data_IF_501336663378
#
_entry.id   IF_501336663378
#
_cell.length_a   1.000
_cell.length_b   1.000
_cell.length_c   1.000
_cell.angle_alpha   90.00
_cell.angle_beta   90.00
_cell.angle_gamma   90.00
#
_symmetry.space_group_name_H-M   'P 1'
#
loop_
_entity.id
_entity.type
_entity.pdbx_description
1 polymer ?
#
# COMPACT_ATOMS: atom_id res chain seq x y z
N UNK A 1 -16.12 -16.34 14.77
CA UNK A 1 -16.28 -15.36 15.37
C UNK A 1 -14.58 -14.56 15.03
N UNK A 2 -13.62 -15.75 15.65
CA UNK A 2 -12.46 -15.44 15.52
C UNK A 2 -11.65 -15.24 14.55
N UNK A 3 -11.90 -16.70 13.54
CA UNK A 3 -12.05 -16.85 12.18
C UNK A 3 -12.02 -15.25 11.36
N UNK A 4 -13.01 -14.74 11.59
CA UNK A 4 -13.66 -13.82 11.14
C UNK A 4 -12.64 -12.49 11.32
N UNK A 5 -12.50 -12.17 12.01
CA UNK A 5 -11.59 -11.29 12.66
C UNK A 5 -10.53 -11.56 12.00
N UNK A 6 -9.47 -12.68 12.31
CA UNK A 6 -8.72 -13.08 11.60
C UNK A 6 -8.29 -12.94 9.71
N UNK A 7 -9.20 -13.03 9.23
CA UNK A 7 -9.54 -12.60 7.64
C UNK A 7 -9.83 -11.38 7.70
N UNK A 8 -10.48 -10.68 8.51
CA UNK A 8 -10.47 -8.95 8.12
C UNK A 8 -9.45 -8.46 8.36
N UNK A 9 -8.59 -8.94 9.00
CA UNK A 9 -7.62 -8.04 9.40
C UNK A 9 -6.43 -8.11 8.31
N UNK A 10 -6.18 -9.32 7.95
CA UNK A 10 -5.99 -9.88 6.48
C UNK A 10 -5.95 -8.84 5.33
N UNK A 11 -7.45 -9.20 5.46
CA UNK A 11 -7.94 -8.44 4.13
C UNK A 11 -7.46 -6.38 4.63
N UNK A 12 -7.45 -6.14 5.38
CA UNK A 12 -7.42 -4.94 5.90
C UNK A 12 -5.61 -4.89 5.45
N UNK A 13 -4.81 -5.57 5.57
CA UNK A 13 -3.76 -5.05 5.53
C UNK A 13 -2.92 -5.54 3.76
N UNK A 14 -4.01 -6.30 3.14
CA UNK A 14 -3.70 -6.19 2.04
C UNK A 14 -4.34 -5.10 1.24
N UNK A 15 -5.40 -4.92 1.50
CA UNK A 15 -5.57 -3.15 1.33
C UNK A 15 -4.73 -2.01 1.58
N UNK A 16 -4.07 -1.92 2.74
CA UNK A 16 -2.95 -0.96 3.03
C UNK A 16 -1.44 -1.32 1.82
N UNK A 17 -1.58 -2.54 1.83
CA UNK A 17 -0.14 -2.87 1.10
C UNK A 17 -0.65 -2.32 -0.61
N UNK A 18 -1.77 -2.65 -1.06
CA UNK A 18 -1.85 -2.24 -2.69
C UNK A 18 -1.59 -1.37 -2.75
N UNK A 19 -2.50 -0.02 -1.45
CA UNK A 19 -2.22 1.58 -1.64
C UNK A 19 -0.83 2.17 -1.50
N UNK A 20 -0.18 1.16 -0.72
CA UNK A 20 1.32 1.41 -0.63
C UNK A 20 2.48 1.43 -1.89
N UNK A 21 2.00 0.58 -3.13
CA UNK A 21 2.82 -0.09 -3.74
C UNK A 21 1.94 0.57 -5.36
N UNK A 22 0.87 0.83 -5.44
CA UNK A 22 0.15 1.08 -6.60
C UNK A 22 0.51 2.06 -7.22
N UNK A 23 1.18 2.45 -8.36
CA UNK A 23 1.48 3.11 -9.14
C UNK A 23 0.65 4.85 -9.02
N UNK A 24 -1.03 4.23 -9.39
CA UNK A 24 -2.02 5.67 -9.17
C UNK A 24 -2.89 5.49 -8.26
N UNK A 25 -2.89 6.08 -7.54
CA UNK A 25 -4.50 6.58 -6.45
C UNK A 25 -5.16 6.57 -6.72
N UNK A 26 -5.74 7.23 -8.45
CA UNK A 26 -7.08 6.79 -8.37
C UNK A 26 -7.43 5.91 -8.83
N UNK A 27 -6.74 4.80 -9.11
CA UNK A 27 -6.74 3.06 -9.33
C UNK A 27 -7.10 2.27 -8.52
N UNK A 28 -6.60 2.68 -7.57
CA UNK A 28 -7.24 1.08 -5.91
C UNK A 28 -8.07 1.02 -5.69
N UNK A 29 -9.31 1.40 -5.83
CA UNK A 29 -10.30 0.27 -5.82
C UNK A 29 -10.58 -0.70 -7.45
N UNK A 30 -10.07 -0.27 -8.53
CA UNK A 30 -9.96 -1.11 -9.25
C UNK A 30 -8.59 -2.31 -9.27
N UNK A 31 -7.56 -1.81 -9.00
CA UNK A 31 -6.67 -2.71 -8.66
C UNK A 31 -6.81 -3.59 -7.57
N UNK A 32 -7.61 -3.18 -6.54
CA UNK A 32 -8.15 -4.04 -4.97
C UNK A 32 -9.11 -5.36 -5.79
N UNK A 33 -10.21 -4.47 -6.89
CA UNK A 33 -10.84 -5.63 -6.97
C UNK A 33 -10.69 -6.81 -8.07
N UNK A 34 -9.59 -6.46 -8.76
CA UNK A 34 -8.62 -7.29 -10.09
C UNK A 34 -7.96 -8.33 -9.01
N UNK A 35 -7.02 -7.39 -7.98
CA UNK A 35 -6.17 -8.39 -7.51
C UNK A 35 -7.34 -10.03 -6.55
N UNK A 36 -8.23 -9.49 -5.97
CA UNK A 36 -9.43 -10.27 -5.25
C UNK A 36 -9.87 -11.36 -6.06
N UNK A 37 -9.90 -10.96 -7.19
CA UNK A 37 -10.57 -11.90 -8.83
C UNK A 37 -9.77 -12.60 -9.22
N UNK A 38 -8.30 -12.76 -8.52
CA UNK A 38 -7.05 -13.48 -9.23
C UNK A 38 -7.25 -14.93 -8.29
N UNK A 39 -7.01 -15.80 -9.46
CA UNK A 39 -6.69 -16.93 -8.18
C UNK A 39 -5.63 -17.24 -8.55
N UNK A 40 -5.30 -17.90 -7.00
CA UNK A 40 -3.44 -18.48 -6.90
C UNK A 40 -2.31 -18.40 -7.05
N UNK A 41 -2.74 -19.19 -8.48
CA UNK A 41 -1.50 -19.51 -9.28
C UNK A 41 -1.38 -18.08 -10.22
N UNK A 42 -2.13 -17.00 -10.18
CA UNK A 42 -1.79 -15.91 -11.08
C UNK A 42 -1.20 -14.50 -9.75
N UNK A 43 -1.61 -15.32 -8.55
CA UNK A 43 -1.36 -14.21 -7.76
C UNK A 43 0.86 -14.54 -7.37
N UNK A 44 0.93 -16.03 -7.48
CA UNK A 44 2.60 -15.88 -7.81
C UNK A 44 3.45 -15.73 -9.05
N UNK A 45 2.57 -15.10 -9.69
CA UNK A 45 3.35 -13.94 -11.14
C UNK A 45 3.42 -12.88 -11.02
N UNK A 46 4.72 -12.70 -10.61
CA UNK A 46 5.36 -11.10 -9.96
C UNK A 46 5.12 -10.51 -11.25
N UNK A 47 5.65 -10.91 -12.31
CA UNK A 47 5.08 -9.73 -13.63
C UNK A 47 3.66 -9.39 -13.44
N UNK A 48 2.90 -10.36 -13.42
CA UNK A 48 1.70 -10.22 -13.45
C UNK A 48 1.38 -8.92 -12.57
N UNK A 49 1.68 -9.18 -11.22
CA UNK A 49 1.45 -7.88 -10.50
C UNK A 49 1.72 -7.21 -10.01
N UNK A 50 2.89 -6.93 -10.97
CA UNK A 50 3.69 -5.03 -11.17
C UNK A 50 2.38 -4.43 -12.43
N UNK A 51 1.92 -5.63 -13.32
CA UNK A 51 1.14 -4.77 -14.11
C UNK A 51 -0.10 -4.35 -13.44
N UNK A 52 -1.05 -5.41 -12.87
CA UNK A 52 -1.54 -5.08 -11.97
C UNK A 52 -1.73 -3.84 -10.83
N UNK A 53 -0.37 -3.58 -10.61
CA UNK A 53 -0.21 -2.37 -9.75
C UNK A 53 -0.26 -1.20 -10.77
N UNK A 54 0.30 -1.17 -12.00
CA UNK A 54 0.05 -0.19 -12.93
C UNK A 54 1.26 -0.15 -13.18
N UNK A 55 2.17 -1.08 -13.08
CA UNK A 55 3.43 -0.58 -13.27
C UNK A 55 3.54 -1.09 -15.05
N UNK A 56 3.28 -1.02 -15.75
CA UNK A 56 3.55 -1.66 -17.01
C UNK A 56 4.32 -0.77 -17.71
N UNK A 57 5.61 -0.77 -19.22
CA UNK A 57 6.09 -2.37 -19.28
C UNK A 57 7.15 -3.32 -18.42
N UNK A 58 7.05 -3.93 -17.86
CA UNK A 58 7.71 -4.61 -16.86
C UNK A 58 9.48 -4.33 -17.10
N UNK A 59 9.89 -3.64 -18.67
CA UNK A 59 11.60 -3.52 -18.62
C UNK A 59 11.39 -2.29 -18.18
N UNK A 60 10.52 -1.32 -17.77
CA UNK A 60 10.90 -0.34 -17.33
C UNK A 60 10.99 -0.17 -15.92
N UNK A 61 10.58 -1.29 -15.20
CA UNK A 61 10.59 -0.92 -13.77
C UNK A 61 11.73 -2.51 -13.25
N UNK A 62 12.26 -2.83 -14.35
CA UNK A 62 13.37 -3.38 -13.67
C UNK A 62 14.62 -2.67 -13.41
N UNK A 63 14.77 -2.91 -11.82
CA UNK A 63 15.83 -2.35 -10.80
C UNK A 63 15.70 -0.95 -10.38
N UNK A 64 14.12 -0.66 -10.52
CA UNK A 64 13.59 0.35 -10.00
C UNK A 64 13.37 0.13 -8.47
N UNK A 65 13.65 1.14 -7.61
CA UNK A 65 12.98 0.87 -6.70
C UNK A 65 11.99 1.60 -6.37
N UNK A 66 10.92 0.52 -5.62
CA UNK A 66 9.81 1.17 -5.23
C UNK A 66 9.28 1.44 -3.66
N UNK A 67 9.10 2.42 -3.27
CA UNK A 67 9.22 2.82 -1.86
C UNK A 67 7.75 2.68 -1.35
N UNK A 68 7.55 2.53 -0.23
CA UNK A 68 5.72 2.48 0.40
C UNK A 68 5.29 3.91 0.34
N UNK A 69 4.15 4.08 0.30
CA UNK A 69 3.19 5.23 0.79
C UNK A 69 3.28 5.60 1.73
N UNK A 70 3.54 5.18 3.17
CA UNK A 70 3.34 4.38 4.22
C UNK A 70 1.70 4.36 5.28
N UNK A 71 0.54 3.70 3.99
CA UNK A 71 -0.47 3.52 4.91
C UNK A 71 -0.36 2.21 6.15
N UNK A 72 0.40 1.42 5.56
CA UNK A 72 0.55 0.38 6.05
C UNK A 72 1.32 0.26 7.43
N UNK A 73 2.10 1.77 7.64
CA UNK A 73 2.24 1.95 8.80
C UNK A 73 1.69 2.74 9.15
N UNK A 74 0.89 4.24 8.99
CA UNK A 74 0.24 4.52 9.46
C UNK A 74 -1.11 3.99 10.14
N UNK A 75 -1.41 2.50 9.63
CA UNK A 75 -2.56 2.07 9.97
C UNK A 75 -2.34 1.17 11.19
N UNK A 76 -1.02 0.81 10.81
CA UNK A 76 -0.98 -0.38 11.85
C UNK A 76 -0.30 0.04 13.14
N UNK A 77 0.84 1.03 13.11
CA UNK A 77 1.39 1.78 14.12
C UNK A 77 0.29 2.45 15.06
N UNK A 78 -0.62 3.14 14.46
CA UNK A 78 -1.04 4.97 15.11
C UNK A 78 -2.76 4.44 14.51
N UNK A 79 -3.69 4.54 15.81
CA UNK A 79 -5.04 4.28 15.92
C UNK A 79 -5.53 5.86 14.95
N UNK A 80 -4.98 5.95 14.08
CA UNK A 80 -5.19 7.45 13.11
C UNK A 80 -6.47 7.27 12.62
N UNK A 81 -7.58 8.03 12.30
CA UNK A 81 -8.49 7.77 11.79
C UNK A 81 -8.32 7.68 10.44
N UNK A 82 -8.92 7.13 9.24
CA UNK A 82 -8.52 7.13 7.73
C UNK A 82 -8.12 8.41 6.83
N UNK A 83 -9.06 9.09 7.50
CA UNK A 83 -9.16 10.43 6.21
C UNK A 83 -7.72 11.59 7.12
N UNK A 84 -6.68 11.25 8.41
CA UNK A 84 -5.51 11.84 8.55
C UNK A 84 -4.62 10.84 7.97
N UNK A 85 -4.90 9.66 7.80
CA UNK A 85 -3.80 8.88 6.76
C UNK A 85 -3.91 9.74 5.50
N UNK A 86 -4.67 9.63 4.87
CA UNK A 86 -4.78 10.21 3.66
C UNK A 86 -4.14 11.27 3.61
N UNK A 87 -4.61 12.20 4.13
CA UNK A 87 -3.93 13.89 4.30
C UNK A 87 -2.12 13.98 4.58
N UNK A 88 -2.49 12.84 5.93
CA UNK A 88 -0.23 12.49 5.76
C UNK A 88 0.12 11.94 4.76
N UNK A 89 0.02 11.04 3.97
CA UNK A 89 0.19 10.95 2.47
C UNK A 89 0.09 11.16 1.43
N UNK A 90 -0.92 12.62 1.29
CA UNK A 90 -0.92 13.31 -0.07
C UNK A 90 0.04 14.63 0.41
N UNK A 91 0.53 14.54 2.09
CA UNK A 91 1.25 15.91 2.20
C UNK A 91 2.56 15.73 2.02
N UNK A 92 2.72 14.11 2.34
CA UNK A 92 4.27 13.67 2.96
C UNK A 92 4.58 13.04 1.78
N UNK A 93 3.61 12.47 0.68
CA UNK A 93 3.70 11.86 -0.57
C UNK A 93 4.82 10.33 -0.32
N UNK A 94 5.84 9.82 0.62
CA UNK A 94 6.56 8.94 1.02
C UNK A 94 6.85 9.08 2.26
N UNK A 95 6.58 7.12 2.86
CA UNK A 95 6.97 7.02 4.15
C UNK A 95 8.48 7.20 4.57
N UNK A 96 9.57 7.43 3.60
CA UNK A 96 10.95 8.03 4.07
C UNK A 96 11.07 9.31 4.71
N UNK A 97 9.64 10.29 3.91
CA UNK A 97 9.97 11.55 4.37
C UNK A 97 9.13 11.80 6.12
N UNK A 98 8.11 10.99 5.69
CA UNK A 98 7.11 10.78 7.11
C UNK A 98 8.55 9.99 8.65
N UNK A 99 9.06 8.91 7.79
CA UNK A 99 9.66 8.82 9.51
C UNK A 99 10.87 9.64 9.42
N UNK A 100 11.22 11.04 8.36
CA UNK A 100 12.18 11.91 9.05
C UNK A 100 11.13 13.02 9.83
N UNK A 101 10.06 13.17 9.91
CA UNK A 101 9.22 14.03 10.56
C UNK A 101 9.30 13.53 12.13
N UNK A 102 9.16 12.10 12.10
CA UNK A 102 9.35 11.83 13.42
C UNK A 102 9.76 11.78 14.30
N UNK A 103 11.46 12.27 13.71
CA UNK A 103 12.51 12.32 14.80
C UNK A 103 12.90 14.05 14.86
N UNK A 104 12.15 14.77 13.95
CA UNK A 104 11.99 16.13 13.92
C UNK A 104 10.86 16.80 15.37
N UNK A 105 10.01 15.86 16.10
CA UNK A 105 8.49 16.02 16.44
C UNK A 105 9.77 15.44 17.62
N UNK A 106 10.51 14.53 18.13
CA UNK A 106 11.12 14.31 19.57
C UNK A 106 12.01 15.45 19.80
N UNK A 107 12.47 16.37 19.16
CA UNK A 107 13.79 17.39 19.61
C UNK A 107 12.76 18.70 19.69
N UNK A 108 11.97 18.86 20.19
CA UNK A 108 10.91 19.58 20.80
C UNK A 108 10.11 19.68 22.08
#
# INVERSE_FOLDING_TARGET
MQLSQIMDKINENVFYLIKDYSSDVSKFNAIIKMVSNLSHKKLTNINKLVEILGFSPPTVYLGKIVYPRGYRILSSLTKLPKHLIENIIENFKKLATIKKLSIKFTYI
#
